data_IF_752480696612
#
_entry.id   IF_752480696612
#
_cell.length_a   1.000
_cell.length_b   1.000
_cell.length_c   1.000
_cell.angle_alpha   90.00
_cell.angle_beta   90.00
_cell.angle_gamma   90.00
#
_symmetry.space_group_name_H-M   'P 1'
#
loop_
_entity.id
_entity.type
_entity.pdbx_description
1 polymer ?
#
# COMPACT_ATOMS: atom_id res chain seq x y z
N UNK A 1 -44.28 25.01 31.60
CA UNK A 1 -43.32 23.73 32.24
C UNK A 1 -44.38 22.68 31.52
N UNK A 2 -43.87 21.78 30.44
CA UNK A 2 -42.82 21.46 30.12
C UNK A 2 -42.40 21.20 28.62
N UNK A 3 -41.41 20.74 28.08
CA UNK A 3 -40.71 20.15 26.99
C UNK A 3 -40.88 20.98 25.37
N UNK A 4 -39.86 21.08 25.56
CA UNK A 4 -39.07 20.77 23.80
C UNK A 4 -37.34 21.06 24.11
N UNK A 5 -36.87 20.28 24.69
CA UNK A 5 -35.00 20.69 24.25
C UNK A 5 -34.58 19.75 23.92
N UNK A 6 -34.36 20.24 21.97
CA UNK A 6 -33.85 19.55 20.74
C UNK A 6 -32.47 18.50 21.47
N UNK A 7 -32.49 17.34 21.37
CA UNK A 7 -31.63 16.64 21.96
C UNK A 7 -30.75 16.66 19.94
N UNK A 8 -29.58 17.39 20.25
CA UNK A 8 -28.22 17.19 19.08
C UNK A 8 -27.66 15.93 19.55
N UNK A 9 -27.85 14.73 18.35
CA UNK A 9 -26.55 13.74 18.61
C UNK A 9 -25.78 14.03 18.09
N UNK A 10 -24.40 13.84 18.88
CA UNK A 10 -22.81 14.25 18.82
C UNK A 10 -22.37 13.80 17.58
N UNK A 11 -21.26 13.85 16.83
CA UNK A 11 -20.96 13.88 15.49
C UNK A 11 -20.09 12.37 15.88
N UNK A 12 -20.75 11.39 15.40
CA UNK A 12 -20.58 9.78 14.74
C UNK A 12 -19.22 9.96 14.60
N UNK A 13 -18.78 9.05 15.65
CA UNK A 13 -17.18 8.77 15.12
C UNK A 13 -16.77 8.13 13.83
N UNK A 14 -16.33 8.91 12.58
CA UNK A 14 -16.15 8.34 11.31
C UNK A 14 -14.97 6.80 12.10
N UNK A 15 -15.75 5.87 12.12
CA UNK A 15 -14.66 5.11 11.63
C UNK A 15 -13.79 4.99 10.48
N UNK A 16 -12.46 4.90 11.16
CA UNK A 16 -11.84 4.51 9.78
C UNK A 16 -12.16 3.04 8.95
N UNK A 17 -12.70 3.23 7.40
CA UNK A 17 -12.74 2.07 6.89
C UNK A 17 -11.80 1.41 6.71
N UNK A 18 -11.01 0.35 7.53
CA UNK A 18 -10.01 -0.24 6.73
C UNK A 18 -9.80 -0.34 5.19
N UNK A 19 -8.78 0.12 4.71
CA UNK A 19 -8.37 -0.06 3.58
C UNK A 19 -8.67 -1.51 2.28
N UNK A 20 -10.07 -2.05 2.26
CA UNK A 20 -9.76 -3.34 2.09
C UNK A 20 -10.74 -3.22 0.77
N UNK A 21 -10.95 -2.50 0.38
CA UNK A 21 -11.25 -1.88 -1.43
C UNK A 21 -10.19 -2.48 -2.39
N UNK A 22 -10.42 -3.17 -2.89
CA UNK A 22 -9.42 -3.78 -4.06
C UNK A 22 -9.49 -2.15 -5.05
N UNK A 23 -8.15 -2.04 -5.55
CA UNK A 23 -7.89 -1.24 -6.56
C UNK A 23 -7.54 0.00 -5.70
N UNK A 24 -7.49 -0.30 -4.40
CA UNK A 24 -7.31 0.83 -3.31
C UNK A 24 -5.34 1.82 -4.10
N UNK A 25 -4.81 2.35 -4.38
CA UNK A 25 -4.17 3.23 -4.96
C UNK A 25 -3.17 4.39 -3.46
N UNK A 26 -2.08 3.62 -3.68
CA UNK A 26 -1.45 4.72 -2.75
C UNK A 26 -0.21 5.62 -3.98
N UNK A 27 -0.15 6.66 -3.62
CA UNK A 27 0.93 7.59 -4.59
C UNK A 27 1.63 8.40 -3.69
N UNK A 28 3.15 7.73 -3.69
CA UNK A 28 3.77 8.83 -2.60
C UNK A 28 5.09 9.72 -3.34
N UNK A 29 4.72 10.62 -3.22
CA UNK A 29 5.43 11.81 -4.06
C UNK A 29 7.55 11.29 -3.37
N UNK A 30 8.47 11.75 -4.25
CA UNK A 30 10.01 11.47 -4.11
C UNK A 30 10.73 12.67 -4.71
N UNK A 31 12.04 13.03 -4.00
CA UNK A 31 13.03 13.96 -4.40
C UNK A 31 13.93 12.85 -4.78
N UNK A 32 14.21 12.68 -5.94
CA UNK A 32 15.43 12.03 -6.28
C UNK A 32 16.62 12.49 -6.92
N UNK A 33 18.44 11.81 -6.10
CA UNK A 33 19.45 12.46 -6.44
C UNK A 33 19.52 12.12 -8.26
N UNK A 34 19.24 10.95 -8.30
CA UNK A 34 19.64 9.97 -9.51
C UNK A 34 20.11 8.40 -8.72
N UNK A 35 19.26 7.57 -8.94
CA UNK A 35 19.84 6.46 -8.29
C UNK A 35 18.42 5.24 -8.84
N UNK A 36 18.17 3.94 -7.63
CA UNK A 36 17.49 3.08 -7.78
C UNK A 36 16.58 3.49 -6.92
N UNK A 37 15.30 2.48 -7.07
CA UNK A 37 14.11 3.29 -6.05
C UNK A 37 13.12 1.31 -5.81
N UNK A 38 13.54 1.45 -4.58
CA UNK A 38 12.58 0.35 -4.11
C UNK A 38 11.63 0.69 -2.83
N UNK A 39 11.16 -0.67 -2.94
CA UNK A 39 9.69 -1.04 -2.30
C UNK A 39 10.20 -1.55 -0.98
N UNK A 40 10.11 -1.11 0.60
CA UNK A 40 10.03 -1.94 1.40
C UNK A 40 8.56 -1.85 2.38
N UNK A 41 8.78 -3.51 2.35
CA UNK A 41 7.36 -3.73 2.99
C UNK A 41 7.30 -5.22 3.97
N UNK A 42 6.38 -5.98 4.64
CA UNK A 42 6.52 -6.65 5.05
C UNK A 42 5.99 -8.33 4.81
N UNK A 43 7.14 -8.96 4.58
CA UNK A 43 6.23 -10.14 4.20
C UNK A 43 5.70 -11.37 5.29
N UNK A 44 4.76 -12.15 4.90
CA UNK A 44 3.91 -12.29 5.88
C UNK A 44 4.22 -13.86 5.83
N UNK A 45 3.78 -14.71 6.67
CA UNK A 45 3.71 -15.85 6.64
C UNK A 45 2.68 -16.60 6.26
N UNK A 46 3.11 -17.59 4.99
CA UNK A 46 1.40 -18.28 4.20
C UNK A 46 0.57 -18.81 5.06
N UNK A 47 1.15 -19.39 6.17
CA UNK A 47 -0.05 -19.85 7.22
C UNK A 47 -0.62 -18.96 8.06
N UNK A 48 -0.29 -17.16 8.10
CA UNK A 48 -1.10 -16.58 8.56
C UNK A 48 -2.09 -15.88 7.65
N UNK A 49 -1.56 -15.50 6.20
CA UNK A 49 -2.37 -14.39 5.63
C UNK A 49 -2.95 -15.46 4.49
N UNK A 50 -2.63 -16.88 4.31
CA UNK A 50 -3.37 -17.68 2.76
C UNK A 50 -2.07 -16.69 1.81
N UNK A 51 -2.90 -16.89 0.57
CA UNK A 51 -2.51 -16.40 -0.46
C UNK A 51 -1.65 -15.04 -0.75
N UNK A 52 -2.38 -14.12 0.82
CA UNK A 52 -1.48 -13.07 0.92
C UNK A 52 -2.58 -11.85 0.02
N UNK A 53 -2.02 -10.89 -0.60
CA UNK A 53 -2.27 -9.84 -1.21
C UNK A 53 -0.82 -9.62 -2.13
N UNK A 54 -0.78 -8.65 -3.53
CA UNK A 54 -0.15 -8.74 -4.52
C UNK A 54 -0.18 -7.14 -4.55
N UNK A 55 1.01 -6.52 -4.49
CA UNK A 55 0.47 -4.80 -5.63
C UNK A 55 1.45 -5.08 -5.96
N UNK A 56 0.92 -4.00 -7.03
CA UNK A 56 1.38 -3.18 -8.73
C UNK A 56 2.29 -2.30 -8.98
N UNK A 57 3.52 -1.91 -8.46
CA UNK A 57 4.21 -0.68 -8.04
C UNK A 57 5.21 -0.24 -9.19
N UNK A 58 4.94 1.18 -9.75
CA UNK A 58 5.67 1.68 -10.96
C UNK A 58 6.03 3.21 -10.39
N UNK A 59 7.42 3.94 -11.01
CA UNK A 59 7.63 5.02 -10.98
C UNK A 59 7.47 5.82 -11.50
N UNK A 60 6.65 7.01 -11.71
CA UNK A 60 6.17 7.88 -12.33
C UNK A 60 5.00 7.35 -13.52
N UNK A 61 5.07 7.35 -15.05
CA UNK A 61 4.49 7.13 -15.90
C UNK A 61 4.94 5.95 -16.47
N UNK A 62 5.97 4.59 -15.85
CA UNK A 62 6.47 3.68 -16.21
C UNK A 62 5.67 2.51 -16.13
N UNK A 63 4.72 2.35 -16.26
CA UNK A 63 3.76 1.40 -15.83
C UNK A 63 4.24 0.50 -16.58
N UNK A 64 4.93 0.20 -17.62
CA UNK A 64 5.32 -1.01 -18.17
C UNK A 64 6.25 -1.50 -17.99
N UNK A 65 7.08 -0.97 -16.98
CA UNK A 65 8.43 -1.42 -16.15
C UNK A 65 7.30 -2.01 -14.79
N UNK A 66 6.06 -2.13 -14.23
CA UNK A 66 5.71 -2.14 -13.63
C UNK A 66 6.07 -3.32 -12.27
N UNK A 67 6.10 -3.40 -11.47
CA UNK A 67 6.85 -4.59 -10.61
C UNK A 67 5.55 -5.31 -9.73
N UNK A 68 5.34 -6.45 -9.76
CA UNK A 68 4.41 -7.19 -9.03
C UNK A 68 4.84 -7.41 -7.38
N UNK A 69 4.46 -7.70 -6.46
CA UNK A 69 4.81 -7.85 -5.26
C UNK A 69 4.30 -8.39 -4.78
N UNK A 70 4.50 -9.73 -3.76
CA UNK A 70 3.09 -10.77 -3.05
C UNK A 70 4.09 -10.59 -1.83
N UNK A 71 3.17 -10.43 -0.30
CA UNK A 71 3.34 -10.40 0.98
C UNK A 71 3.48 -11.87 1.24
N UNK A 72 2.50 -12.75 0.52
CA UNK A 72 2.86 -14.06 1.43
C UNK A 72 3.94 -14.97 0.64
N UNK A 73 4.23 -15.46 2.07
CA UNK A 73 5.79 -16.49 2.14
C UNK A 73 5.73 -17.16 2.89
N UNK A 74 6.63 -18.60 2.17
CA UNK A 74 6.76 -19.70 3.40
C UNK A 74 7.99 -19.64 4.20
N UNK A 75 7.61 -18.75 5.20
CA UNK A 75 8.55 -18.55 6.34
C UNK A 75 7.91 -19.06 7.55
N UNK A 76 8.22 -18.83 8.74
CA UNK A 76 7.87 -18.51 9.91
C UNK A 76 7.35 -17.35 10.74
N UNK A 77 8.18 -16.10 10.73
CA UNK A 77 8.20 -15.16 11.13
C UNK A 77 7.24 -13.69 10.23
N UNK A 78 7.11 -13.09 10.12
CA UNK A 78 7.22 -11.52 9.31
C UNK A 78 8.38 -11.07 9.27
N UNK A 79 8.50 -10.75 8.25
CA UNK A 79 10.21 -10.35 7.83
C UNK A 79 9.56 -8.97 6.88
N UNK A 80 10.66 -7.65 7.14
CA UNK A 80 11.04 -6.97 6.68
C UNK A 80 11.91 -6.59 5.18
N UNK A 81 11.24 -6.63 3.99
CA UNK A 81 12.07 -7.15 2.50
C UNK A 81 11.90 -6.03 2.18
N UNK A 82 13.34 -5.53 1.08
CA UNK A 82 13.43 -4.47 0.22
C UNK A 82 13.14 -4.75 -0.68
N UNK A 83 11.93 -4.88 -1.88
CA UNK A 83 12.07 -5.35 -3.51
C UNK A 83 12.86 -3.94 -4.42
N UNK A 84 13.78 -3.69 -5.20
CA UNK A 84 13.79 -2.87 -6.10
C UNK A 84 12.58 -3.22 -7.50
N UNK A 85 12.29 -1.75 -7.80
CA UNK A 85 11.23 -1.64 -8.64
C UNK A 85 11.44 -0.75 -10.00
N UNK A 86 12.72 -0.06 -9.59
CA UNK A 86 13.37 0.59 -10.92
C UNK A 86 14.37 1.53 -10.81
N UNK A 87 15.36 1.12 -11.72
CA UNK A 87 16.34 1.04 -11.86
C UNK A 87 16.91 2.71 -12.83
N UNK A 88 17.90 3.15 -12.46
CA UNK A 88 18.57 4.28 -12.97
C UNK A 88 18.03 5.97 -13.10
N UNK A 89 16.74 5.71 -11.90
CA UNK A 89 16.04 6.64 -12.46
C UNK A 89 16.88 8.46 -12.44
N UNK A 90 15.89 9.52 -13.05
CA UNK A 90 16.86 10.15 -12.96
C UNK A 90 16.90 11.35 -11.48
N UNK A 91 17.39 12.41 -11.81
CA UNK A 91 17.30 13.32 -11.00
C UNK A 91 16.19 13.96 -10.85
N UNK A 92 15.06 14.22 -10.08
CA UNK A 92 14.50 15.16 -10.08
C UNK A 92 13.23 15.12 -9.29
N UNK A 93 11.82 15.53 -9.44
CA UNK A 93 10.76 15.08 -8.28
C UNK A 93 10.11 14.25 -9.44
N UNK A 94 9.89 12.52 -8.89
CA UNK A 94 9.29 11.67 -8.92
C UNK A 94 7.96 11.41 -8.36
N UNK A 95 7.31 10.19 -8.46
CA UNK A 95 6.33 9.67 -7.50
C UNK A 95 6.40 8.01 -7.88
N UNK A 96 6.31 7.25 -7.33
CA UNK A 96 5.74 5.68 -6.99
C UNK A 96 4.21 5.61 -6.77
N UNK A 97 3.89 4.96 -7.67
CA UNK A 97 2.24 4.89 -7.23
C UNK A 97 2.34 3.00 -7.09
N UNK A 98 1.49 2.50 -6.25
CA UNK A 98 1.22 1.29 -6.03
C UNK A 98 0.09 0.92 -6.09
N UNK A 99 -0.34 -0.16 -6.67
CA UNK A 99 -1.77 -0.55 -6.97
C UNK A 99 -2.36 -1.68 -6.00
N UNK A 100 -3.30 -1.67 -4.73
CA UNK A 100 -3.22 -3.32 -4.92
C UNK A 100 -4.31 -4.19 -5.55
N UNK A 101 -4.16 -5.27 -5.71
CA UNK A 101 -4.71 -5.96 -6.86
C UNK A 101 -5.42 -6.69 -5.67
N UNK A 102 -6.59 -7.18 -6.82
CA UNK A 102 -7.74 -8.22 -6.18
C UNK A 102 -8.99 -8.01 -7.19
N UNK A 103 -10.13 -9.35 -7.21
CA UNK A 103 -11.23 -9.22 -7.12
C UNK A 103 -12.12 -7.67 -6.80
N UNK A 104 -12.88 -7.71 -7.68
CA UNK A 104 -13.54 -6.26 -7.06
C UNK A 104 -14.86 -6.77 -6.76
N UNK A 105 -15.18 -6.79 -5.00
CA UNK A 105 -16.32 -7.01 -4.01
C UNK A 105 -15.65 -8.29 -3.38
N UNK A 106 -14.30 -8.54 -3.35
CA UNK A 106 -13.70 -9.37 -2.41
C UNK A 106 -12.86 -8.88 -1.87
N UNK A 107 -13.17 -8.63 -0.58
CA UNK A 107 -12.09 -8.10 0.77
C UNK A 107 -10.34 -8.78 0.39
N UNK A 108 -9.12 -8.48 -0.06
CA UNK A 108 -7.89 -8.66 0.10
C UNK A 108 -7.28 -8.98 1.75
N UNK A 109 -6.33 -9.58 2.04
CA UNK A 109 -5.56 -9.35 3.14
C UNK A 109 -4.52 -7.52 3.05
N UNK A 110 -4.28 -7.19 4.34
CA UNK A 110 -4.30 -6.02 3.97
C UNK A 110 -2.41 -5.98 3.68
N UNK A 111 -1.77 -5.45 2.92
CA UNK A 111 -0.51 -5.25 2.02
C UNK A 111 -0.12 -4.12 3.07
N UNK A 112 1.27 -4.31 3.81
CA UNK A 112 2.04 -3.38 4.77
C UNK A 112 3.50 -3.07 3.70
N UNK A 113 3.08 -1.82 3.07
CA UNK A 113 4.41 -1.19 3.10
C UNK A 113 4.96 -0.02 3.87
N UNK A 114 5.80 -0.33 4.19
CA UNK A 114 6.65 0.24 5.61
C UNK A 114 7.40 2.00 4.91
N UNK A 115 7.42 1.54 3.83
CA UNK A 115 8.01 3.28 3.13
C UNK A 115 8.41 2.96 1.55
N UNK A 116 9.52 3.84 0.92
CA UNK A 116 9.45 3.46 -0.22
C UNK A 116 11.11 4.39 0.06
N UNK A 117 11.96 3.79 -0.70
CA UNK A 117 13.71 4.44 -0.59
C UNK A 117 14.41 3.89 -2.04
N UNK A 118 15.53 4.85 -2.03
CA UNK A 118 16.11 5.92 -3.43
C UNK A 118 17.53 6.05 -3.03
N UNK A 119 18.26 5.23 -3.75
CA UNK A 119 19.82 5.18 -3.66
C UNK A 119 20.82 6.42 -3.86
#
# INVERSE_FOLDING_TARGET
MVSDQGYVPAPTRRRPHPATLPTSKLRIPLQIGAGDVGVYYIREPRAVVGEGSEVECWVDDNYQGAVVISNAADIDDSEPTLQMIDHYVARGSHFVECALLGEEGQGVPPFKIIGVFTT
#
